data_IF_671769778955
#
_entry.id   IF_671769778955
#
_cell.length_a   1.000
_cell.length_b   1.000
_cell.length_c   1.000
_cell.angle_alpha   90.00
_cell.angle_beta   90.00
_cell.angle_gamma   90.00
#
_symmetry.space_group_name_H-M   'P 1'
#
loop_
_entity.id
_entity.type
_entity.pdbx_description
1 polymer ?
#
# COMPACT_ATOMS: atom_id res chain seq x y z
N UNK A 1 12.61 -12.10 14.45
CA UNK A 1 11.58 -12.50 13.40
C UNK A 1 10.49 -12.94 14.11
N UNK A 2 10.30 -13.59 15.23
CA UNK A 2 9.19 -13.76 16.31
C UNK A 2 8.72 -12.48 16.92
N UNK A 3 9.57 -11.42 17.23
CA UNK A 3 9.43 -10.06 17.60
C UNK A 3 9.04 -9.07 16.45
N UNK A 4 8.92 -9.05 15.22
CA UNK A 4 8.57 -8.34 14.54
C UNK A 4 6.98 -8.64 14.19
N UNK A 5 7.08 -10.07 14.32
CA UNK A 5 5.65 -10.85 14.07
C UNK A 5 4.88 -10.48 15.11
N UNK A 6 4.87 -10.31 16.29
CA UNK A 6 4.24 -10.00 17.14
C UNK A 6 3.43 -8.61 17.49
N UNK A 7 4.63 -7.26 16.97
CA UNK A 7 4.66 -6.33 16.92
C UNK A 7 3.73 -5.81 15.76
N UNK A 8 3.93 -6.61 14.74
CA UNK A 8 2.90 -6.85 13.63
C UNK A 8 1.11 -6.98 13.84
N UNK A 9 1.21 -8.38 14.54
CA UNK A 9 0.10 -8.53 15.01
C UNK A 9 -1.00 -7.66 15.90
N UNK A 10 -0.17 -6.95 17.13
CA UNK A 10 -0.20 -5.87 17.70
C UNK A 10 -0.78 -4.90 17.14
N UNK A 11 0.03 -4.26 15.75
CA UNK A 11 -0.62 -3.07 15.12
C UNK A 11 -1.93 -3.56 14.47
N UNK A 12 -2.08 -4.27 13.84
CA UNK A 12 -3.10 -5.00 13.25
C UNK A 12 -3.95 -4.89 14.42
N UNK A 13 -4.22 -5.71 15.58
CA UNK A 13 -5.35 -5.39 16.37
C UNK A 13 -5.52 -4.69 16.87
N UNK A 14 -4.93 -3.08 17.35
CA UNK A 14 -4.98 -1.69 16.79
C UNK A 14 -5.84 -1.26 16.35
N UNK A 15 -5.68 -1.59 14.82
CA UNK A 15 -6.22 -0.89 13.99
C UNK A 15 -7.61 -1.40 13.81
N UNK A 16 -7.95 -3.34 13.79
CA UNK A 16 -8.94 -3.46 13.15
C UNK A 16 -10.04 -3.29 14.43
N UNK A 17 -9.58 -2.97 16.45
CA UNK A 17 -10.06 -2.51 17.20
C UNK A 17 -11.11 -0.95 17.12
N UNK A 18 -9.79 -0.36 16.26
CA UNK A 18 -10.28 1.16 15.83
C UNK A 18 -11.65 1.00 14.74
N UNK A 19 -11.09 0.28 13.76
CA UNK A 19 -12.63 -0.11 13.12
C UNK A 19 -14.15 -0.25 13.20
N UNK A 20 -13.87 -1.62 14.53
CA UNK A 20 -14.96 -2.11 15.29
C UNK A 20 -15.71 -0.91 15.99
N UNK A 21 -15.14 0.09 16.35
CA UNK A 21 -15.84 1.32 17.31
C UNK A 21 -16.28 2.16 16.35
N UNK A 22 -16.04 1.98 15.15
CA UNK A 22 -17.14 2.82 14.05
C UNK A 22 -17.89 2.06 13.87
N UNK A 23 -18.41 0.73 13.75
CA UNK A 23 -19.85 -0.14 13.47
C UNK A 23 -20.81 0.37 14.58
N UNK A 24 -21.99 1.32 14.60
CA UNK A 24 -22.81 1.73 15.13
C UNK A 24 -23.21 3.16 15.76
N UNK A 25 -22.56 4.05 14.38
CA UNK A 25 -22.82 5.24 14.79
C UNK A 25 -23.50 5.84 13.46
N UNK A 26 -24.55 5.69 13.03
CA UNK A 26 -25.33 5.83 11.65
C UNK A 26 -25.49 7.34 11.20
N UNK A 27 -25.34 8.27 12.40
CA UNK A 27 -25.55 9.47 11.91
C UNK A 27 -24.66 10.08 11.72
N UNK A 28 -23.85 9.45 11.36
CA UNK A 28 -22.54 10.49 10.60
C UNK A 28 -22.18 9.50 9.45
N UNK A 29 -23.15 9.26 8.53
CA UNK A 29 -23.43 9.09 7.18
C UNK A 29 -23.31 10.41 6.06
N UNK A 30 -22.33 11.01 6.24
CA UNK A 30 -21.64 12.01 5.14
C UNK A 30 -20.81 10.71 4.60
N UNK A 31 -21.38 10.31 3.22
CA UNK A 31 -21.04 9.07 2.26
C UNK A 31 -19.13 9.61 2.07
N UNK A 32 -19.16 10.71 2.12
CA UNK A 32 -17.50 11.46 1.84
C UNK A 32 -16.49 10.34 2.97
N UNK A 33 -16.73 10.88 4.57
CA UNK A 33 -16.20 10.04 5.13
C UNK A 33 -16.01 9.04 5.46
N UNK A 34 -17.19 8.22 5.14
CA UNK A 34 -16.82 6.89 5.53
C UNK A 34 -16.02 6.08 3.89
N UNK A 35 -16.09 6.72 3.06
CA UNK A 35 -15.68 6.06 1.43
C UNK A 35 -14.23 6.67 1.66
N UNK A 36 -13.96 7.53 2.33
CA UNK A 36 -12.27 7.90 2.56
C UNK A 36 -11.80 7.17 3.63
N UNK A 37 -12.74 6.82 5.30
CA UNK A 37 -12.28 5.89 6.28
C UNK A 37 -11.85 4.51 5.65
N UNK A 38 -12.65 3.91 4.91
CA UNK A 38 -12.42 2.63 3.73
C UNK A 38 -11.59 2.55 3.20
N UNK A 39 -11.04 3.73 2.75
CA UNK A 39 -9.71 3.97 2.01
C UNK A 39 -8.49 3.61 2.26
N UNK A 40 -8.20 4.81 3.65
CA UNK A 40 -7.33 4.91 4.22
C UNK A 40 -6.97 3.36 5.23
N UNK A 41 -8.29 2.56 5.35
CA UNK A 41 -8.45 1.56 5.78
C UNK A 41 -7.63 0.40 5.18
N UNK A 42 -7.87 0.30 3.44
CA UNK A 42 -7.31 -0.50 2.74
C UNK A 42 -6.29 -0.07 2.02
N UNK A 43 -5.90 1.17 2.33
CA UNK A 43 -4.14 1.31 2.27
C UNK A 43 -3.67 0.50 3.40
N UNK A 44 -3.55 1.26 4.66
CA UNK A 44 -2.92 0.61 5.95
C UNK A 44 -2.58 -1.03 5.93
N UNK A 45 -4.28 -1.94 5.40
CA UNK A 45 -4.28 -3.42 5.02
C UNK A 45 -3.35 -3.98 4.47
N UNK A 46 -2.85 -3.07 3.09
CA UNK A 46 -2.36 -3.42 1.52
C UNK A 46 -0.66 -3.09 1.94
N UNK A 47 -0.78 -2.20 2.79
CA UNK A 47 0.62 -1.92 2.89
C UNK A 47 1.49 -2.90 4.25
N UNK A 48 0.87 -2.87 5.21
CA UNK A 48 0.83 -4.41 6.14
C UNK A 48 1.08 -5.51 5.57
N UNK A 49 0.27 -5.68 4.52
CA UNK A 49 0.35 -7.32 4.20
C UNK A 49 1.61 -7.47 3.91
N UNK A 50 1.76 -6.28 2.50
CA UNK A 50 2.79 -6.57 1.77
C UNK A 50 4.32 -6.50 1.91
N UNK A 51 4.03 -5.63 3.35
CA UNK A 51 5.34 -5.27 3.70
C UNK A 51 6.04 -6.32 4.96
N UNK A 52 5.00 -6.79 5.47
CA UNK A 52 5.48 -8.42 5.71
C UNK A 52 5.14 -9.76 4.62
N UNK A 53 5.86 -9.51 3.44
CA UNK A 53 5.60 -10.55 2.52
C UNK A 53 4.70 -11.76 2.52
N UNK A 54 3.09 -11.07 3.01
CA UNK A 54 1.64 -11.84 2.34
C UNK A 54 0.99 -11.20 1.60
N UNK A 55 0.47 -12.26 1.27
CA UNK A 55 -0.12 -11.32 -0.11
C UNK A 55 -1.43 -10.21 -0.52
N UNK A 56 -1.53 -9.61 -1.06
CA UNK A 56 -2.82 -8.32 -1.06
C UNK A 56 -4.03 -9.15 -0.26
N UNK A 57 -4.84 -8.10 0.13
CA UNK A 57 -5.80 -9.00 0.73
C UNK A 57 -6.87 -8.43 -1.00
N UNK A 58 -8.00 -9.17 -0.61
CA UNK A 58 -9.17 -8.99 -1.61
C UNK A 58 -9.72 -7.58 -0.93
N UNK A 59 -10.91 -6.96 -1.51
CA UNK A 59 -11.54 -6.15 -0.74
C UNK A 59 -12.78 -6.79 0.25
N UNK A 60 -13.18 -8.26 -0.47
CA UNK A 60 -13.84 -8.42 0.66
C UNK A 60 -13.48 -8.98 1.89
N UNK A 61 -11.82 -9.31 2.03
CA UNK A 61 -10.96 -9.84 3.15
C UNK A 61 -11.11 -8.27 3.72
N UNK A 62 -10.81 -7.21 3.64
CA UNK A 62 -10.47 -6.49 3.73
C UNK A 62 -12.34 -5.48 4.52
N UNK A 63 -13.08 -6.03 4.02
CA UNK A 63 -14.06 -5.40 4.30
C UNK A 63 -14.86 -3.99 3.97
N UNK A 64 -14.67 -3.79 2.70
CA UNK A 64 -14.66 -2.56 2.13
C UNK A 64 -15.26 -2.65 1.10
N UNK A 65 -15.56 -1.26 0.64
CA UNK A 65 -16.18 -1.20 -0.94
C UNK A 65 -15.35 -1.30 -1.75
N UNK A 66 -14.96 -1.88 -3.31
CA UNK A 66 -14.37 -1.92 -4.09
C UNK A 66 -13.92 -0.83 -4.48
N UNK A 67 -14.12 0.47 -4.66
CA UNK A 67 -13.82 1.35 -4.98
C UNK A 67 -12.86 2.36 -3.98
N UNK A 68 -13.43 2.46 -2.68
CA UNK A 68 -12.19 2.45 -2.06
C UNK A 68 -10.91 1.24 -1.72
N UNK A 69 -11.11 0.11 -2.02
CA UNK A 69 -10.07 -0.70 -1.89
C UNK A 69 -8.91 -0.59 -2.83
N UNK A 70 -9.96 0.13 -4.47
CA UNK A 70 -9.03 -0.14 -6.02
C UNK A 70 -7.69 1.37 -5.15
N UNK A 71 -8.68 2.91 -4.76
CA UNK A 71 -7.70 3.61 -4.42
C UNK A 71 -7.20 3.31 -3.02
N UNK A 72 -7.28 2.20 -1.93
CA UNK A 72 -6.31 2.15 -1.31
C UNK A 72 -5.42 1.41 -1.45
N UNK A 73 -5.39 0.22 -2.33
CA UNK A 73 -4.19 -0.20 -2.52
C UNK A 73 -3.30 0.88 -3.80
N UNK A 74 -4.41 1.80 -4.33
CA UNK A 74 -2.87 2.64 -4.98
C UNK A 74 -2.36 3.44 -4.17
N UNK A 75 -2.95 4.07 -3.48
CA UNK A 75 -2.35 5.14 -1.75
C UNK A 75 -1.26 3.77 -1.27
N UNK A 76 -1.29 2.72 -0.89
CA UNK A 76 -0.51 2.38 -0.61
C UNK A 76 0.88 1.95 -1.36
N UNK A 77 1.10 1.34 -2.53
CA UNK A 77 2.34 2.09 -3.64
C UNK A 77 3.16 3.41 -2.97
N UNK A 78 2.53 4.52 -2.85
CA UNK A 78 3.18 5.50 -2.27
C UNK A 78 3.82 5.17 -0.70
N UNK A 79 3.37 3.99 -0.23
CA UNK A 79 3.70 3.58 1.17
C UNK A 79 4.81 2.72 1.26
N UNK A 80 4.86 2.12 0.29
CA UNK A 80 5.58 0.95 -0.18
C UNK A 80 6.95 1.48 -0.31
N UNK A 81 6.75 2.30 -1.31
CA UNK A 81 7.98 3.82 -1.74
C UNK A 81 8.61 4.11 -0.59
N UNK A 82 8.05 4.89 0.61
CA UNK A 82 8.26 5.10 1.61
C UNK A 82 9.25 4.03 2.06
N UNK A 83 8.66 3.05 2.54
CA UNK A 83 9.34 1.94 3.13
C UNK A 83 10.82 1.33 2.33
N UNK A 84 10.50 1.24 1.05
CA UNK A 84 11.96 0.82 0.25
C UNK A 84 13.07 2.36 0.06
N UNK A 85 12.53 3.74 0.35
CA UNK A 85 13.54 4.64 0.79
C UNK A 85 14.21 4.55 2.40
N UNK A 86 13.15 4.08 2.93
CA UNK A 86 13.65 4.24 4.08
C UNK A 86 14.65 3.20 4.56
N UNK A 87 14.69 1.88 4.11
CA UNK A 87 15.82 0.56 3.68
C UNK A 87 16.96 1.36 2.89
N UNK A 88 16.97 1.48 2.11
CA UNK A 88 17.89 2.16 1.06
C UNK A 88 18.93 3.03 2.04
N UNK A 89 18.09 3.98 2.56
CA UNK A 89 18.95 5.06 3.54
C UNK A 89 19.57 4.62 4.68
N UNK A 90 19.53 3.51 4.85
CA UNK A 90 20.02 2.67 6.20
C UNK A 90 20.66 1.65 4.96
N UNK A 91 21.24 1.78 4.26
CA UNK A 91 21.99 0.88 3.55
C UNK A 91 21.30 -0.46 3.13
N UNK A 92 19.99 -0.80 3.95
CA UNK A 92 19.49 -1.93 3.69
C UNK A 92 18.37 -2.14 2.24
N UNK A 93 18.48 -3.84 1.93
CA UNK A 93 18.23 -3.57 0.33
C UNK A 93 17.13 -4.96 0.43
N UNK A 94 17.48 -5.76 1.78
CA UNK A 94 16.65 -6.81 1.93
C UNK A 94 14.97 -6.39 2.05
N UNK A 95 14.39 -7.40 0.70
CA UNK A 95 12.83 -7.37 -0.01
C UNK A 95 12.26 -6.11 -0.68
N UNK A 96 13.85 -5.13 -0.72
CA UNK A 96 13.43 -3.52 -1.61
C UNK A 96 12.76 -4.52 -3.15
N UNK A 97 13.40 -5.22 -3.79
CA UNK A 97 12.74 -5.94 -5.24
C UNK A 97 11.40 -6.72 -4.88
N UNK A 98 11.04 -7.25 -3.64
CA UNK A 98 10.05 -8.03 -3.58
C UNK A 98 8.79 -6.36 -3.46
N UNK A 99 8.75 -5.56 -3.09
CA UNK A 99 8.20 -4.40 -2.07
C UNK A 99 8.02 -3.58 -4.19
N UNK A 100 8.82 -3.62 -4.48
CA UNK A 100 9.18 -2.81 -5.96
C UNK A 100 7.94 -3.81 -6.77
N UNK A 101 8.18 -4.89 -6.68
CA UNK A 101 7.23 -5.64 -7.83
C UNK A 101 5.80 -6.07 -7.09
N UNK A 102 5.45 -6.35 -5.66
CA UNK A 102 4.12 -5.91 -5.38
C UNK A 102 3.52 -4.36 -5.96
N UNK A 103 4.52 -3.44 -5.97
CA UNK A 103 3.50 -1.87 -6.87
C UNK A 103 3.69 -2.49 -8.09
N UNK A 104 4.39 -3.20 -8.84
CA UNK A 104 4.13 -3.59 -10.22
C UNK A 104 2.75 -4.04 -10.59
N UNK A 105 2.42 -5.23 -9.17
CA UNK A 105 1.29 -5.90 -9.88
C UNK A 105 0.02 -4.92 -9.20
N UNK A 106 0.43 -4.01 -8.15
CA UNK A 106 -1.19 -3.32 -8.09
C UNK A 106 -1.30 -2.51 -9.30
N UNK A 107 -0.06 -1.67 -10.03
CA UNK A 107 -0.36 -0.51 -11.07
C UNK A 107 -0.57 -1.79 -12.25
N UNK A 108 -0.26 -2.73 -12.39
CA UNK A 108 -1.18 -3.93 -13.59
C UNK A 108 -2.35 -4.24 -13.09
N UNK A 109 -3.02 -4.48 -12.25
CA UNK A 109 -4.42 -4.65 -11.24
C UNK A 109 -5.53 -3.46 -11.81
N UNK A 110 -4.16 -2.20 -11.51
CA UNK A 110 -5.31 -0.86 -11.88
C UNK A 110 -5.52 -0.81 -13.18
N UNK A 111 -4.73 -0.84 -13.97
CA UNK A 111 -4.95 -0.78 -15.62
C UNK A 111 -6.15 -1.39 -16.47
N UNK A 112 -5.87 -2.45 -15.59
CA UNK A 112 -7.22 -3.39 -15.92
C UNK A 112 -8.60 -2.93 -16.03
N UNK A 113 -8.89 -1.97 -15.14
CA UNK A 113 -9.99 -1.43 -14.22
C UNK A 113 -10.79 -0.46 -15.60
N UNK A 114 -12.27 -0.83 -16.06
CA UNK A 114 -12.66 0.01 -17.10
C UNK A 114 -14.31 -0.04 -17.03
N UNK A 115 -13.80 1.43 -15.63
CA UNK A 115 -15.03 1.90 -15.32
C UNK A 115 -15.86 3.56 -15.43
N UNK A 116 -16.46 4.41 -15.45
CA UNK A 116 -16.42 5.80 -15.19
C UNK A 116 -15.77 6.54 -13.86
N UNK A 117 -14.85 7.37 -13.78
CA UNK A 117 -14.19 7.78 -12.78
C UNK A 117 -14.99 8.13 -11.60
N UNK A 118 -16.08 8.69 -12.25
CA UNK A 118 -17.29 9.04 -11.19
C UNK A 118 -17.78 7.89 -10.03
N UNK A 119 -17.93 6.71 -10.72
CA UNK A 119 -17.82 5.25 -9.94
C UNK A 119 -16.55 4.85 -9.35
N UNK A 120 -15.41 4.96 -9.03
CA UNK A 120 -14.65 4.57 -9.21
C UNK A 120 -13.89 5.81 -8.18
N UNK A 121 -14.48 6.65 -7.93
CA UNK A 121 -13.73 7.23 -6.68
C UNK A 121 -12.58 8.32 -7.53
N UNK A 122 -12.79 8.47 -8.57
CA UNK A 122 -11.18 8.85 -9.68
C UNK A 122 -10.15 8.31 -9.77
N UNK A 123 -10.32 6.88 -9.46
CA UNK A 123 -8.91 5.91 -9.76
C UNK A 123 -8.14 6.26 -10.85
N UNK A 124 -9.05 6.93 -11.79
CA UNK A 124 -7.70 6.93 -13.00
C UNK A 124 -6.67 7.78 -12.92
N UNK A 125 -7.23 9.24 -12.01
CA UNK A 125 -6.04 10.12 -11.46
C UNK A 125 -4.83 9.34 -10.67
N UNK A 126 -5.15 8.62 -9.51
CA UNK A 126 -4.84 7.62 -8.77
C UNK A 126 -3.76 6.77 -9.81
N UNK A 127 -4.25 6.07 -10.45
CA UNK A 127 -3.65 4.67 -11.78
C UNK A 127 -2.37 5.60 -11.92
N UNK A 128 -2.55 7.20 -12.59
CA UNK A 128 -1.48 8.00 -12.82
C UNK A 128 -0.29 8.47 -12.21
N UNK A 129 -0.87 9.16 -10.99
CA UNK A 129 -0.29 8.87 -10.07
C UNK A 129 0.74 7.34 -9.60
N UNK A 130 0.18 6.59 -9.28
CA UNK A 130 1.20 5.12 -9.01
C UNK A 130 2.04 5.17 -9.95
N UNK A 131 1.75 4.90 -10.73
CA UNK A 131 2.75 4.86 -12.52
C UNK A 131 4.19 5.83 -12.19
N UNK A 132 3.85 7.40 -11.69
CA UNK A 132 4.85 7.74 -11.26
C UNK A 132 5.74 7.88 -10.75
N UNK A 133 5.16 7.12 -9.55
CA UNK A 133 5.72 6.34 -7.77
C UNK A 133 6.24 5.51 -8.42
N UNK A 134 5.80 4.28 -9.33
CA UNK A 134 6.04 3.00 -9.46
C UNK A 134 7.25 3.56 -10.20
N UNK A 135 7.59 4.53 -11.55
CA UNK A 135 8.71 4.54 -12.16
C UNK A 135 10.02 5.30 -11.45
N UNK A 136 9.48 6.13 -10.37
CA UNK A 136 10.58 6.47 -9.61
C UNK A 136 11.39 5.57 -8.84
N UNK A 137 10.66 4.98 -7.84
CA UNK A 137 11.19 4.38 -7.39
C UNK A 137 11.88 2.82 -7.96
N UNK A 138 11.61 2.54 -9.08
CA UNK A 138 12.38 1.88 -9.64
C UNK A 138 13.82 2.07 -10.05
N UNK A 139 13.66 3.66 -10.35
CA UNK A 139 14.66 4.77 -10.81
C UNK A 139 15.83 4.86 -9.97
N UNK A 140 15.35 4.93 -8.50
CA UNK A 140 15.88 5.06 -6.93
C UNK A 140 16.51 3.75 -6.78
N UNK A 141 16.26 2.82 -7.12
CA UNK A 141 16.67 0.95 -6.23
C UNK A 141 17.55 0.86 -7.56
N UNK A 142 17.51 0.92 -8.57
CA UNK A 142 18.48 0.55 -9.32
C UNK A 142 19.41 1.44 -9.47
N UNK A 143 19.55 2.71 -8.70
CA UNK A 143 20.62 3.39 -8.72
C UNK A 143 21.54 3.23 -7.27
N UNK A 144 20.61 2.85 -6.06
CA UNK A 144 21.13 2.73 -4.84
C UNK A 144 21.48 1.11 -4.92
N UNK A 145 21.40 -0.04 -5.81
CA UNK A 145 22.31 -1.08 -6.11
C UNK A 145 23.20 -1.04 -7.02
N UNK A 146 23.44 -0.45 -8.16
CA UNK A 146 24.61 -0.11 -8.77
C UNK A 146 25.27 0.85 -7.99
N UNK A 147 25.12 1.93 -7.42
CA UNK A 147 26.14 2.34 -6.21
C UNK A 147 26.65 1.36 -5.23
N UNK A 148 26.33 0.37 -4.84
CA UNK A 148 26.31 -0.15 -3.87
C UNK A 148 27.63 -1.90 -4.38
N UNK A 149 27.12 -1.91 -5.65
CA UNK A 149 28.19 -2.61 -5.93
C UNK A 149 29.08 -1.44 -6.31
N UNK A 150 29.35 -0.52 -6.96
CA UNK A 150 30.60 0.40 -7.61
C UNK A 150 31.75 0.63 -6.12
N UNK A 151 31.16 0.40 -4.55
CA UNK A 151 32.14 0.34 -3.52
C UNK A 151 32.51 -0.63 -3.33
N UNK A 152 33.63 -0.98 -3.32
CA UNK A 152 34.85 -2.11 -3.07
C UNK A 152 34.70 -2.21 -1.39
N UNK A 153 34.02 -3.31 -0.92
CA UNK A 153 33.91 -3.80 0.56
C UNK A 153 35.99 -3.73 0.93
N UNK A 154 36.04 -2.81 2.05
CA UNK A 154 37.45 -2.92 2.60
C UNK A 154 37.73 -3.53 3.46
#
# INVERSE_FOLDING_TARGET
MADAKARLDAARAAADEGFEGLEGHPDIEHAGFVHDAEKEYAEARATLALVSGAPLPSPEEVGVNAAAWLNGIAEAAGELRRVILDRLRQGDFDGCEALLEAMDDIYALLVTIDFPDAMTGGLRRTTDQTRGILERTRGDLTMAIVQRRATPEG
#
